data_IF_127042828786
#
_entry.id   IF_127042828786
#
_cell.length_a   1.000
_cell.length_b   1.000
_cell.length_c   1.000
_cell.angle_alpha   90.00
_cell.angle_beta   90.00
_cell.angle_gamma   90.00
#
_symmetry.space_group_name_H-M   'P 1'
#
loop_
_entity.id
_entity.type
_entity.pdbx_description
1 polymer ?
#
# COMPACT_ATOMS: atom_id res chain seq x y z
N UNK A 1 24.63 7.41 -7.83
CA UNK A 1 23.41 8.06 -6.34
C UNK A 1 22.06 7.06 -7.14
N UNK A 2 22.14 6.44 -5.80
CA UNK A 2 20.79 5.33 -6.65
C UNK A 2 19.20 6.22 -5.28
N UNK A 3 18.83 6.71 -6.63
CA UNK A 3 17.49 7.47 -5.67
C UNK A 3 16.74 6.45 -5.47
N UNK A 4 16.59 6.78 -4.02
CA UNK A 4 15.04 6.35 -3.67
C UNK A 4 13.80 5.89 -4.27
N UNK A 5 13.35 4.87 -5.01
CA UNK A 5 12.50 4.54 -5.78
C UNK A 5 11.14 4.25 -4.66
N UNK A 6 10.77 4.88 -3.83
CA UNK A 6 10.00 4.70 -2.89
C UNK A 6 8.91 5.50 -3.60
N UNK A 7 7.83 4.86 -4.47
CA UNK A 7 6.69 5.75 -5.07
C UNK A 7 5.36 5.62 -3.75
N UNK A 8 5.36 6.85 -4.03
CA UNK A 8 3.83 7.33 -2.67
C UNK A 8 2.93 8.01 -3.53
N UNK A 9 2.29 7.99 -3.45
CA UNK A 9 0.97 9.12 -4.50
C UNK A 9 -0.24 9.35 -3.20
N UNK A 10 -0.09 10.74 -3.65
CA UNK A 10 -2.26 10.95 -2.83
C UNK A 10 -2.42 11.81 -3.90
N UNK A 11 -3.42 11.51 -4.33
CA UNK A 11 -4.91 11.67 -4.45
C UNK A 11 -5.48 12.91 -3.35
N UNK A 12 -5.52 14.23 -4.46
CA UNK A 12 -7.03 14.97 -3.35
C UNK A 12 -7.92 15.62 -4.29
N UNK A 13 -8.89 16.29 -3.64
CA UNK A 13 -9.92 16.64 -4.31
C UNK A 13 -10.31 17.83 -3.24
N UNK A 14 -10.37 18.82 -4.11
CA UNK A 14 -10.14 20.58 -3.48
C UNK A 14 -8.68 21.11 -2.85
N UNK A 15 -7.62 20.39 -2.70
CA UNK A 15 -7.01 20.42 -1.68
C UNK A 15 -7.02 19.30 0.07
N UNK A 16 -8.00 18.92 -0.39
CA UNK A 16 -8.06 17.61 0.79
C UNK A 16 -7.50 16.15 0.20
N UNK A 17 -6.82 15.65 1.26
CA UNK A 17 -5.95 14.27 0.51
C UNK A 17 -7.23 13.11 0.76
N UNK A 18 -7.49 12.84 -0.12
CA UNK A 18 -8.83 11.46 -0.33
C UNK A 18 -7.84 10.37 -0.34
N UNK A 19 -6.98 10.18 -1.32
CA UNK A 19 -6.16 8.66 -0.94
C UNK A 19 -5.27 8.83 -1.25
N UNK A 20 -3.98 7.68 -0.48
CA UNK A 20 -2.50 7.72 -0.44
C UNK A 20 -2.49 6.13 -0.87
N UNK A 21 -1.66 6.29 -1.92
CA UNK A 21 -0.93 4.75 -2.50
C UNK A 21 0.43 4.57 -2.17
N UNK A 22 1.05 3.72 -1.47
CA UNK A 22 2.47 3.53 -1.98
C UNK A 22 2.66 2.01 -2.51
N UNK A 23 3.95 2.19 -2.95
CA UNK A 23 4.75 1.09 -3.48
C UNK A 23 5.78 0.34 -2.03
N UNK A 24 5.32 -0.78 -2.02
CA UNK A 24 6.05 -1.91 -0.71
C UNK A 24 7.38 -1.97 -1.02
N UNK A 25 8.44 -1.64 -1.55
CA UNK A 25 9.81 -2.48 -1.72
C UNK A 25 10.78 -3.29 -0.72
N UNK A 26 10.71 -4.67 -1.31
CA UNK A 26 11.91 -5.17 -0.95
C UNK A 26 10.54 -6.35 -0.58
N UNK A 27 9.55 -6.68 -1.12
CA UNK A 27 8.76 -7.86 -1.28
C UNK A 27 9.11 -8.32 -2.22
N UNK A 28 8.85 -10.08 -1.96
CA UNK A 28 9.35 -11.12 -3.09
C UNK A 28 8.43 -10.69 -4.44
N UNK A 29 7.24 -9.66 -4.37
CA UNK A 29 6.33 -9.83 -5.33
C UNK A 29 5.64 -8.10 -5.23
N UNK A 30 5.13 -7.67 -6.47
CA UNK A 30 4.38 -6.30 -6.31
C UNK A 30 3.81 -5.96 -5.18
N UNK A 31 4.02 -5.19 -4.62
CA UNK A 31 2.61 -4.72 -3.41
C UNK A 31 2.84 -3.99 -2.94
N UNK A 32 1.64 -3.14 -2.71
CA UNK A 32 1.01 -1.77 -2.84
C UNK A 32 0.48 -1.78 -1.23
N UNK A 33 0.35 -0.57 -0.56
CA UNK A 33 -0.71 -0.20 0.45
C UNK A 33 -1.38 1.04 -0.28
N UNK A 34 -3.08 0.65 0.29
CA UNK A 34 -3.88 1.94 -0.22
C UNK A 34 -4.49 1.92 1.16
N UNK A 35 -4.64 3.47 1.11
CA UNK A 35 -5.58 4.64 2.29
C UNK A 35 -6.11 5.24 1.40
N UNK A 36 -7.54 4.87 1.81
CA UNK A 36 -8.94 5.69 1.52
C UNK A 36 -9.33 6.23 2.31
N UNK A 37 -9.97 7.94 2.26
CA UNK A 37 -9.76 8.99 3.59
C UNK A 37 -12.06 8.04 3.34
N UNK A 38 -12.28 7.74 4.78
CA UNK A 38 -13.68 7.57 4.63
C UNK A 38 -14.73 8.11 4.32
N UNK A 39 -14.31 10.04 4.31
CA UNK A 39 -15.37 10.58 3.82
C UNK A 39 -15.78 10.61 2.53
N UNK A 40 -15.62 10.02 1.37
CA UNK A 40 -15.85 10.01 0.09
C UNK A 40 -16.59 9.26 -0.79
N UNK A 41 -17.03 9.07 -1.54
CA UNK A 41 -17.43 8.38 -2.72
C UNK A 41 -16.56 7.15 -2.96
N UNK A 42 -17.30 6.60 -3.92
CA UNK A 42 -16.17 5.05 -4.19
C UNK A 42 -14.97 5.50 -4.89
N UNK A 43 -13.76 4.80 -4.79
CA UNK A 43 -12.56 5.23 -4.82
C UNK A 43 -12.20 3.92 -6.35
N UNK A 44 -11.53 5.04 -6.90
CA UNK A 44 -11.17 4.18 -8.60
C UNK A 44 -9.90 4.15 -8.57
N UNK A 45 -9.13 3.23 -8.34
CA UNK A 45 -7.76 3.18 -8.25
C UNK A 45 -6.70 3.31 -9.66
N UNK A 46 -7.08 3.30 -10.54
CA UNK A 46 -6.73 3.11 -12.06
C UNK A 46 -5.59 4.28 -11.92
N UNK A 47 -6.00 5.46 -11.77
CA UNK A 47 -4.78 6.72 -11.92
C UNK A 47 -3.97 6.98 -10.99
N UNK A 48 -4.13 5.93 -9.57
CA UNK A 48 -3.01 5.70 -8.99
C UNK A 48 -1.85 4.71 -9.22
N UNK A 49 -2.44 4.01 -9.87
CA UNK A 49 -1.87 2.93 -10.44
C UNK A 49 -0.84 3.14 -11.25
N UNK A 50 -1.41 3.74 -12.28
CA UNK A 50 -1.33 4.45 -13.69
C UNK A 50 0.23 4.83 -13.63
N UNK A 51 0.27 6.35 -12.89
CA UNK A 51 1.33 7.11 -11.90
C UNK A 51 2.48 6.00 -10.98
N UNK A 52 1.55 4.95 -10.15
CA UNK A 52 2.70 4.63 -9.64
C UNK A 52 4.05 3.56 -10.96
N UNK A 53 3.09 2.90 -11.75
CA UNK A 53 3.74 2.30 -12.53
C UNK A 53 4.98 3.13 -13.61
N UNK A 54 4.35 4.55 -13.85
CA UNK A 54 5.33 5.43 -14.65
C UNK A 54 6.57 5.86 -13.75
N UNK A 55 6.66 6.16 -12.22
CA UNK A 55 7.60 6.62 -11.69
C UNK A 55 8.00 5.04 -11.37
N UNK A 56 8.01 4.04 -11.44
CA UNK A 56 8.50 2.86 -11.19
C UNK A 56 9.44 2.17 -12.53
N UNK A 57 9.38 3.24 -13.41
CA UNK A 57 10.19 2.93 -14.18
C UNK A 57 10.83 1.82 -14.73
N UNK A 58 10.14 0.77 -15.71
CA UNK A 58 10.72 -0.52 -15.82
C UNK A 58 10.22 -1.95 -14.65
N UNK A 59 9.82 -1.64 -13.46
CA UNK A 59 9.71 -2.74 -12.54
C UNK A 59 8.47 -3.02 -12.46
N UNK A 60 7.40 -2.62 -13.51
CA UNK A 60 6.33 -2.82 -13.02
C UNK A 60 5.83 -3.15 -15.00
N UNK A 61 6.06 -4.02 -15.48
CA UNK A 61 5.64 -4.28 -17.23
C UNK A 61 4.11 -4.64 -16.91
N UNK A 62 3.49 -4.64 -18.08
CA UNK A 62 1.94 -4.77 -18.49
C UNK A 62 2.16 -6.66 -18.20
N UNK A 63 1.08 -6.62 -17.36
CA UNK A 63 0.65 -7.80 -17.05
C UNK A 63 1.18 -8.62 -16.26
N UNK A 64 1.46 -7.76 -15.21
CA UNK A 64 2.30 -8.10 -13.90
C UNK A 64 1.28 -8.34 -13.17
N UNK A 65 1.63 -9.24 -12.09
CA UNK A 65 0.12 -9.36 -11.32
C UNK A 65 1.21 -8.92 -9.80
N UNK A 66 0.11 -8.29 -8.86
CA UNK A 66 0.35 -7.69 -7.44
C UNK A 66 -0.36 -7.50 -6.58
N UNK A 67 -0.17 -7.49 -5.66
CA UNK A 67 -0.95 -7.25 -4.14
C UNK A 67 -1.44 -5.92 -3.45
N UNK A 68 -2.64 -5.44 -3.26
CA UNK A 68 -3.02 -4.34 -3.10
C UNK A 68 -3.95 -4.62 -1.53
N UNK A 69 -2.87 -4.10 -0.64
CA UNK A 69 -3.25 -4.35 0.79
C UNK A 69 -4.35 -3.01 1.29
N UNK A 70 -5.44 -3.40 1.84
CA UNK A 70 -6.05 -2.17 2.05
C UNK A 70 -7.28 -2.24 3.42
N UNK A 71 -7.56 -1.79 4.28
CA UNK A 71 -8.03 -2.16 5.39
C UNK A 71 -9.97 -2.57 4.79
N UNK A 72 -10.19 -3.60 5.43
CA UNK A 72 -11.64 -4.59 5.30
C UNK A 72 -12.86 -3.26 5.10
N UNK A 73 -13.11 -2.59 5.62
CA UNK A 73 -14.01 -1.72 5.48
C UNK A 73 -14.30 -0.83 4.21
N UNK A 74 -12.47 -0.74 3.32
CA UNK A 74 -12.50 -0.25 2.17
C UNK A 74 -13.00 -1.04 1.18
N UNK A 75 -13.09 -2.20 0.88
CA UNK A 75 -13.42 -3.45 -0.02
C UNK A 75 -14.24 -3.15 -0.77
N UNK A 76 -15.81 -2.69 -0.09
CA UNK A 76 -16.52 -2.25 -0.86
C UNK A 76 -16.44 -1.08 -1.46
N UNK A 77 -15.89 -0.30 -1.50
CA UNK A 77 -15.62 1.09 -1.84
C UNK A 77 -14.89 1.55 -3.08
N UNK A 78 -13.44 0.48 -2.76
CA UNK A 78 -12.25 0.77 -3.25
C UNK A 78 -12.17 -0.30 -4.89
N UNK A 79 -12.45 0.28 -6.31
CA UNK A 79 -12.44 -0.62 -7.42
C UNK A 79 -11.47 -0.80 -7.83
N UNK A 80 -10.67 -1.84 -7.92
CA UNK A 80 -10.04 -2.53 -8.66
C UNK A 80 -10.14 -2.93 -9.67
N UNK A 81 -9.22 -2.65 -10.60
CA UNK A 81 -9.29 -3.28 -12.19
C UNK A 81 -9.05 -4.86 -11.79
N UNK A 82 -9.36 -6.05 -12.59
CA UNK A 82 -8.62 -7.18 -12.71
C UNK A 82 -8.44 -7.57 -11.45
N UNK A 83 -9.34 -8.13 -10.64
CA UNK A 83 -8.92 -8.42 -9.50
C UNK A 83 -9.00 -9.86 -9.42
N UNK A 84 -7.62 -10.82 -9.15
CA UNK A 84 -8.22 -12.40 -9.17
C UNK A 84 -8.48 -12.75 -8.13
N UNK A 85 -7.91 -12.44 -6.98
CA UNK A 85 -8.44 -12.86 -5.89
C UNK A 85 -8.20 -12.01 -4.57
N UNK A 86 -9.27 -11.92 -3.81
CA UNK A 86 -9.48 -11.11 -2.33
C UNK A 86 -9.11 -12.12 -1.88
N UNK A 87 -7.97 -11.63 -0.36
CA UNK A 87 -8.13 -12.25 0.87
C UNK A 87 -7.79 -11.54 1.83
N UNK A 88 -8.35 -12.25 3.09
CA UNK A 88 -8.14 -11.81 4.37
C UNK A 88 -6.70 -11.87 4.97
N UNK A 89 -5.75 -10.92 5.63
CA UNK A 89 -4.80 -10.94 6.03
C UNK A 89 -4.88 -10.47 7.82
N UNK A 90 -5.18 -11.59 8.63
CA UNK A 90 -5.28 -11.28 9.90
C UNK A 90 -3.81 -10.68 10.34
N UNK A 91 -3.86 -9.16 10.91
CA UNK A 91 -2.48 -8.82 11.21
C UNK A 91 -2.60 -9.54 12.47
N UNK A 92 -1.58 -10.09 13.00
CA UNK A 92 -1.23 -11.00 14.48
C UNK A 92 -0.76 -9.84 15.34
N UNK A 93 -1.04 -9.81 16.62
CA UNK A 93 -0.37 -8.90 17.37
C UNK A 93 1.43 -9.45 17.72
N UNK A 94 2.14 -8.80 17.88
CA UNK A 94 3.62 -8.62 17.88
C UNK A 94 3.89 -9.45 19.32
N UNK A 95 3.70 -10.88 19.63
CA UNK A 95 3.64 -11.34 20.89
C UNK A 95 4.98 -11.92 20.71
N UNK A 96 5.91 -11.80 19.41
CA UNK A 96 7.34 -12.44 19.93
C UNK A 96 7.64 -11.95 18.69
N UNK A 97 8.34 -10.30 19.41
CA UNK A 97 9.05 -9.40 18.33
C UNK A 97 10.46 -10.05 17.90
N UNK A 98 10.64 -10.97 18.75
CA UNK A 98 12.27 -11.56 17.72
C UNK A 98 11.89 -12.48 17.04
N UNK A 99 10.75 -13.13 16.54
CA UNK A 99 10.50 -14.15 15.28
C UNK A 99 9.82 -13.56 14.55
N UNK A 100 9.02 -12.30 14.71
CA UNK A 100 8.17 -11.36 14.13
C UNK A 100 9.12 -9.91 13.30
N UNK A 101 9.78 -9.41 13.33
CA UNK A 101 10.86 -8.41 13.02
C UNK A 101 11.59 -9.56 12.01
N UNK A 102 11.66 -8.53 11.09
CA UNK A 102 12.44 -8.77 9.55
C UNK A 102 13.75 -8.52 10.13
N UNK A 103 14.91 -9.62 9.39
CA UNK A 103 16.47 -9.93 9.63
C UNK A 103 16.94 -8.67 9.07
N UNK A 104 17.76 -7.87 10.39
CA UNK A 104 18.39 -6.73 10.07
C UNK A 104 18.26 -5.62 11.27
N UNK A 105 18.01 -4.43 11.26
CA UNK A 105 17.89 -3.23 11.88
C UNK A 105 16.51 -3.03 12.07
N UNK A 106 16.11 -3.88 13.14
CA UNK A 106 14.71 -3.28 13.50
C UNK A 106 14.47 -3.01 15.26
N UNK A 107 13.59 -1.75 15.38
CA UNK A 107 13.57 -1.04 16.17
C UNK A 107 11.93 -1.23 16.80
N UNK A 108 11.69 -1.79 17.70
CA UNK A 108 10.32 -1.49 18.18
C UNK A 108 10.25 0.14 19.03
N UNK A 109 9.40 1.11 18.62
CA UNK A 109 9.25 2.07 19.56
C UNK A 109 8.08 1.79 20.49
N UNK A 110 8.44 2.09 22.11
CA UNK A 110 7.00 1.72 22.57
C UNK A 110 6.93 3.61 22.92
N UNK A 111 5.73 3.88 22.52
CA UNK A 111 4.70 4.95 23.08
C UNK A 111 4.61 5.13 24.39
N UNK A 112 5.54 6.05 24.75
CA UNK A 112 5.47 6.74 25.83
C UNK A 112 3.84 7.53 26.49
N UNK A 113 3.38 6.49 27.20
CA UNK A 113 2.08 7.08 27.31
C UNK A 113 1.75 8.91 27.97
N UNK A 114 0.83 9.72 26.45
CA UNK A 114 0.98 11.09 27.03
C UNK A 114 -0.48 11.23 27.52
#
# INVERSE_FOLDING_TARGET
MRTDRRGVVADSVQGEVTAIGSYLKGMPFHAFSLHVVERGENYEVVQMLSYLKEVLDGSLPDGQKGVIALAEPLLSRVQIPNILATRTMYLMKLTNPERLLPVGESRILELSEA
#
